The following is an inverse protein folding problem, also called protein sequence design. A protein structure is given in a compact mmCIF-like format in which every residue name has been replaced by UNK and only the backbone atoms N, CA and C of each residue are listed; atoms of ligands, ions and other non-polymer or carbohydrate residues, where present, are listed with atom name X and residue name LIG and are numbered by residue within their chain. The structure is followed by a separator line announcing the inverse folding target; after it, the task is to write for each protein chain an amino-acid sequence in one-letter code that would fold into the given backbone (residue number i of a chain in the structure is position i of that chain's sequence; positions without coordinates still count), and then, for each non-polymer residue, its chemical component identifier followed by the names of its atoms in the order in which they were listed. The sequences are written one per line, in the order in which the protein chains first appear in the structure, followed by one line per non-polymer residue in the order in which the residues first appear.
data_IF_449356000145
#
_entry.id   IF_449356000145
#
_cell.length_a   1.000
_cell.length_b   1.000
_cell.length_c   1.000
_cell.angle_alpha   90.00
_cell.angle_beta   90.00
_cell.angle_gamma   90.00
#
_symmetry.space_group_name_H-M   'P 1'
#
loop_
_entity.id
_entity.type
_entity.pdbx_description
1 polymer ?
#
# COMPACT_ATOMS: atom_id res chain seq x y z
N UNK A 1 -14.39 -3.47 22.25
CA UNK A 1 -13.97 -4.70 22.75
C UNK A 1 -12.90 -4.73 22.67
N UNK A 2 -11.71 -4.80 23.63
CA UNK A 2 -10.05 -4.52 23.41
C UNK A 2 -10.23 -6.32 24.03
N UNK A 3 -9.89 -7.22 23.02
CA UNK A 3 -9.38 -8.74 22.99
C UNK A 3 -7.24 -8.35 22.62
N UNK A 4 -6.83 -9.09 23.96
CA UNK A 4 -5.35 -8.51 24.62
C UNK A 4 -4.33 -9.57 23.78
N UNK A 5 -4.60 -9.60 22.95
CA UNK A 5 -3.84 -10.60 21.23
C UNK A 5 -3.29 -8.96 20.41
N UNK A 6 -3.94 -8.02 20.54
CA UNK A 6 -4.40 -6.88 19.28
C UNK A 6 -3.77 -6.02 19.95
N UNK A 7 -2.84 -5.88 20.96
CA UNK A 7 -2.35 -4.43 21.66
C UNK A 7 -1.03 -4.36 21.07
N UNK A 8 -0.73 -4.81 20.07
CA UNK A 8 0.54 -4.44 19.12
C UNK A 8 0.42 -4.73 17.48
N UNK A 9 -0.54 -4.80 17.04
CA UNK A 9 -0.67 -4.62 15.42
C UNK A 9 -1.16 -3.03 14.55
N UNK A 10 -0.03 -2.52 14.96
CA UNK A 10 -0.07 -1.68 13.55
C UNK A 10 -1.27 -1.93 12.49
N UNK A 11 -1.94 -0.83 12.58
CA UNK A 11 -3.15 -0.70 11.30
C UNK A 11 -2.11 -0.60 9.97
N UNK A 12 -1.14 0.53 10.43
CA UNK A 12 0.00 0.31 8.97
C UNK A 12 0.45 -1.05 8.53
N UNK A 13 0.76 -1.51 9.36
CA UNK A 13 1.52 -2.87 9.20
C UNK A 13 0.71 -3.51 8.42
N UNK A 14 -0.89 -3.63 8.76
CA UNK A 14 -1.94 -4.33 8.21
C UNK A 14 -2.35 -3.59 7.06
N UNK A 15 -2.09 -2.70 6.96
CA UNK A 15 -2.52 -1.76 5.38
C UNK A 15 -1.43 -2.00 4.53
N UNK A 16 -0.36 -2.42 4.88
CA UNK A 16 0.93 -2.46 3.84
C UNK A 16 1.04 -3.67 3.63
N UNK A 17 0.80 -4.99 4.71
CA UNK A 17 0.69 -6.27 4.98
C UNK A 17 -0.57 -6.83 3.06
N UNK A 18 -1.55 -5.93 3.50
CA UNK A 18 -2.36 -6.28 2.50
C UNK A 18 -2.60 -5.84 1.29
N UNK A 19 -1.12 -4.94 0.76
CA UNK A 19 -0.68 -4.63 -0.39
C UNK A 19 0.19 -5.18 -0.78
N UNK A 20 0.97 -6.24 -0.06
CA UNK A 20 1.81 -7.07 -0.57
C UNK A 20 1.46 -7.50 -1.51
N UNK A 21 1.96 -8.60 -2.50
CA UNK A 21 2.12 -9.32 -3.46
C UNK A 21 1.88 -10.72 -3.00
N UNK A 22 2.15 -10.93 -1.76
CA UNK A 22 1.32 -12.46 -0.71
C UNK A 22 -0.04 -12.32 -0.54
N UNK A 23 -0.17 -11.65 -0.15
CA UNK A 23 -1.53 -11.11 0.28
C UNK A 23 -2.55 -10.85 -0.59
N UNK A 24 -2.03 -10.02 -1.64
CA UNK A 24 -2.98 -10.12 -2.85
C UNK A 24 -3.09 -11.32 -3.80
N UNK A 25 -2.46 -12.19 -4.00
CA UNK A 25 -2.13 -13.28 -4.35
C UNK A 25 -2.74 -14.31 -3.49
N UNK A 26 -2.73 -14.48 -2.48
CA UNK A 26 -4.05 -15.32 -1.38
C UNK A 26 -5.31 -14.59 -1.48
N UNK A 27 -5.77 -13.18 -1.69
CA UNK A 27 -7.17 -12.45 -2.22
C UNK A 27 -7.59 -13.46 -3.17
N UNK A 28 -6.74 -12.94 -4.28
CA UNK A 28 -7.16 -13.17 -6.10
C UNK A 28 -7.01 -15.00 -6.24
N UNK A 29 -6.98 -15.92 -5.31
CA UNK A 29 -7.08 -17.31 -5.40
C UNK A 29 -8.32 -17.38 -4.66
N UNK A 30 -8.60 -17.28 -3.80
CA UNK A 30 -9.11 -17.33 -2.09
C UNK A 30 -10.61 -17.01 -2.86
N UNK A 31 -10.35 -15.35 -3.84
CA UNK A 31 -12.29 -14.58 -4.30
C UNK A 31 -12.72 -15.76 -4.71
N UNK A 32 -14.63 -15.82 -4.35
CA UNK A 32 -15.11 -16.61 -5.03
C UNK A 32 -16.04 -16.06 -6.31
N UNK A 33 -17.07 -16.76 -7.12
CA UNK A 33 -17.70 -16.14 -7.65
C UNK A 33 -17.07 -15.59 -9.51
N UNK A 34 -17.29 -16.16 -10.63
CA UNK A 34 -17.17 -15.95 -11.41
C UNK A 34 -16.75 -14.61 -12.16
N UNK A 35 -18.43 -13.58 -12.55
CA UNK A 35 -17.98 -12.29 -12.96
C UNK A 35 -18.00 -11.16 -12.07
N UNK A 36 -18.57 -11.71 -10.95
CA UNK A 36 -18.61 -10.71 -9.93
C UNK A 36 -17.63 -11.66 -8.62
N UNK A 37 -16.33 -11.20 -7.90
CA UNK A 37 -15.48 -11.97 -7.48
C UNK A 37 -15.58 -11.03 -6.03
N UNK A 38 -15.48 -11.73 -5.12
CA UNK A 38 -15.92 -11.29 -3.90
C UNK A 38 -15.35 -11.84 -2.71
N UNK A 39 -14.65 -11.37 -2.05
CA UNK A 39 -13.37 -12.30 -0.86
C UNK A 39 -14.18 -12.44 0.26
N UNK A 40 -14.78 -14.18 0.56
CA UNK A 40 -15.69 -14.01 1.85
C UNK A 40 -14.93 -13.97 3.26
N UNK A 41 -15.81 -14.20 4.11
CA UNK A 41 -14.95 -14.27 5.10
C UNK A 41 -14.67 -15.43 6.05
N UNK A 42 -14.56 -16.59 4.96
CA UNK A 42 -14.08 -17.87 5.82
C UNK A 42 -12.68 -17.63 5.27
N UNK A 43 -12.04 -17.51 3.74
CA UNK A 43 -10.93 -17.16 3.50
C UNK A 43 -9.81 -15.85 4.27
N UNK A 44 -10.87 -15.12 4.41
CA UNK A 44 -10.17 -13.95 5.32
C UNK A 44 -9.78 -14.50 6.44
N UNK A 45 -10.46 -15.10 7.46
CA UNK A 45 -9.68 -15.87 9.04
C UNK A 45 -8.78 -17.08 8.66
N UNK A 46 -8.73 -17.49 7.49
CA UNK A 46 -7.80 -18.54 7.29
C UNK A 46 -6.68 -18.01 6.36
N UNK A 47 -6.22 -16.58 6.55
CA UNK A 47 -5.48 -15.98 5.95
C UNK A 47 -3.83 -16.13 6.82
N UNK A 48 -2.87 -16.59 6.88
CA UNK A 48 -2.06 -16.52 7.34
C UNK A 48 -1.36 -15.10 6.95
N UNK A 49 -1.50 -14.41 8.27
CA UNK A 49 -0.91 -13.28 8.60
C UNK A 49 -0.02 -13.23 9.23
N UNK A 50 1.35 -12.85 8.88
CA UNK A 50 2.53 -13.12 9.55
C UNK A 50 3.01 -11.62 10.27
N UNK A 51 2.73 -12.20 11.64
CA UNK A 51 3.02 -10.94 12.66
C UNK A 51 4.37 -10.82 13.26
N UNK A 52 5.80 -9.70 12.58
CA UNK A 52 6.67 -9.65 13.32
C UNK A 52 6.95 -8.51 14.57
N UNK A 53 7.93 -8.29 15.19
CA UNK A 53 7.76 -8.04 16.53
C UNK A 53 7.36 -6.28 16.31
N UNK A 54 7.17 -6.14 17.76
CA UNK A 54 6.75 -4.34 17.32
C UNK A 54 7.89 -3.06 17.20
N UNK A 55 8.82 -3.49 16.95
CA UNK A 55 10.20 -2.60 16.72
C UNK A 55 10.34 -3.35 15.17
N UNK A 56 9.89 -4.20 14.91
CA UNK A 56 10.58 -4.27 13.65
C UNK A 56 9.16 -3.90 12.27
N UNK A 57 8.13 -3.97 13.24
CA UNK A 57 6.81 -3.10 12.94
C UNK A 57 7.22 -1.29 12.42
N UNK A 58 7.80 -1.24 13.61
CA UNK A 58 7.81 0.09 13.66
C UNK A 58 8.87 0.87 12.52
N UNK A 59 10.09 -0.02 12.44
CA UNK A 59 10.98 0.20 11.54
C UNK A 59 10.67 -0.03 9.92
N UNK A 60 9.61 -1.12 9.65
CA UNK A 60 9.02 -1.07 8.59
C UNK A 60 7.91 -0.11 7.93
N UNK A 61 7.16 0.48 9.15
CA UNK A 61 6.71 1.57 9.26
C UNK A 61 7.46 2.78 8.60
N UNK A 62 8.24 2.99 9.73
CA UNK A 62 9.50 4.25 9.05
C UNK A 62 9.83 4.35 7.85
N UNK A 63 10.38 3.22 7.32
CA UNK A 63 10.97 2.96 6.25
C UNK A 63 10.04 3.03 4.84
N UNK A 64 8.84 2.66 4.82
CA UNK A 64 7.89 2.92 4.49
C UNK A 64 7.10 4.44 4.16
N UNK A 65 6.81 5.19 4.96
CA UNK A 65 6.62 6.60 5.18
C UNK A 65 7.95 7.18 4.29
N UNK A 66 9.08 7.17 4.63
CA UNK A 66 10.33 7.72 4.21
C UNK A 66 9.81 7.41 2.80
N UNK A 67 9.64 5.73 2.00
CA UNK A 67 9.30 6.04 0.33
C UNK A 67 8.45 6.76 0.29
N UNK A 68 7.39 6.72 0.71
CA UNK A 68 6.26 7.57 0.39
C UNK A 68 6.57 8.93 -0.07
N UNK A 69 7.18 9.56 1.38
CA UNK A 69 7.56 10.80 0.88
C UNK A 69 8.64 11.07 -0.20
N UNK A 70 9.50 10.56 -0.51
CA UNK A 70 10.21 10.62 -1.41
C UNK A 70 9.97 10.50 -3.31
N UNK A 71 8.70 9.13 -2.91
CA UNK A 71 7.87 9.22 -4.42
C UNK A 71 7.15 10.67 -4.55
N UNK A 72 6.79 11.21 -3.38
CA UNK A 72 5.70 12.38 -3.64
C UNK A 72 6.92 13.42 -3.99
N UNK A 73 7.80 13.54 -3.28
CA UNK A 73 8.84 14.94 -4.34
C UNK A 73 9.25 14.48 -5.48
N UNK A 74 9.68 13.44 -5.67
CA UNK A 74 9.74 12.93 -7.17
C UNK A 74 8.66 13.42 -8.07
N UNK A 75 7.53 13.09 -7.74
CA UNK A 75 6.32 12.94 -8.50
C UNK A 75 6.12 14.79 -8.68
N UNK A 76 6.13 15.55 -7.82
CA UNK A 76 5.81 17.04 -7.60
C UNK A 76 7.13 17.54 -8.78
N UNK A 77 8.49 16.93 -8.41
CA UNK A 77 9.35 17.71 -9.52
C UNK A 77 9.01 17.24 -10.91
N UNK A 78 8.20 15.81 -11.30
CA UNK A 78 8.01 15.56 -12.82
C UNK A 78 7.46 16.81 -13.24
N UNK A 79 6.01 16.41 -11.94
CA UNK A 79 5.04 17.70 -12.74
C UNK A 79 5.44 19.16 -12.93
N UNK A 80 6.12 19.54 -12.57
CA UNK A 80 7.27 20.89 -12.62
C UNK A 80 7.64 21.16 -13.63
N UNK A 81 8.62 19.90 -14.17
CA UNK A 81 9.34 19.99 -15.26
C UNK A 81 8.17 19.42 -16.31
N UNK A 82 7.49 18.77 -16.17
CA UNK A 82 5.68 18.75 -16.94
C UNK A 82 5.24 19.81 -17.87
N UNK A 83 5.48 20.88 -16.27
CA UNK A 83 4.31 22.23 -16.99
C UNK A 83 5.37 23.21 -17.55
N UNK A 84 6.71 23.14 -17.16
CA UNK A 84 7.92 23.82 -18.07
C UNK A 84 7.86 23.71 -19.14
N UNK A 85 8.14 22.27 -19.55
CA UNK A 85 8.18 21.93 -21.28
C UNK A 85 6.74 22.32 -21.76
N UNK A 86 5.58 22.40 -21.45
CA UNK A 86 4.69 23.10 -21.87
C UNK A 86 4.82 23.74 -22.32
N UNK A 87 4.67 25.37 -21.37
CA UNK A 87 5.51 26.73 -21.44
C UNK A 87 6.25 27.13 -21.89
N UNK A 88 7.32 26.07 -22.44
CA UNK A 88 8.26 26.27 -23.38
C UNK A 88 7.95 25.99 -24.96
N UNK A 89 6.92 24.78 -24.87
CA UNK A 89 6.68 24.64 -26.59
C UNK A 89 5.43 25.87 -27.03
N UNK A 90 4.70 25.97 -25.66
CA UNK A 90 3.50 27.14 -26.18
C UNK A 90 4.47 28.50 -26.26
N UNK A 91 5.21 28.59 -25.44
CA UNK A 91 6.35 29.65 -26.70
C UNK A 91 7.14 29.47 -27.88
N UNK A 92 7.34 28.19 -27.94
CA UNK A 92 7.77 28.08 -29.26
C UNK A 92 7.44 27.97 -31.00
N UNK A 93 5.99 27.88 -30.71
CA UNK A 93 4.76 27.65 -31.43
C UNK A 93 4.02 28.84 -31.75
N UNK A 94 4.32 29.74 -30.86
CA UNK A 94 3.51 31.23 -30.82
C UNK A 94 4.44 31.99 -31.06
#
# INVERSE_FOLDING_TARGET
VKTSHAENLSGEYLTMYFQSPFAKDYINIAQAGGTMKHFTLQPAQDMPIVYPSDEEQHKIGVYFQHLDNLYAIHQRKLSKLQKIKQAMLSKLFV
#
